data_IF_630620792708
#
_entry.id   IF_630620792708
#
_cell.length_a   1.000
_cell.length_b   1.000
_cell.length_c   1.000
_cell.angle_alpha   90.00
_cell.angle_beta   90.00
_cell.angle_gamma   90.00
#
_symmetry.space_group_name_H-M   'P 1'
#
loop_
_entity.id
_entity.type
_entity.pdbx_description
1 polymer ?
#
# COMPACT_ATOMS: atom_id res chain seq x y z
N UNK A 1 38.07 -63.13 39.96
CA UNK A 1 37.09 -62.55 40.09
C UNK A 1 37.62 -61.09 40.32
N UNK A 2 37.58 -60.18 39.14
CA UNK A 2 37.99 -59.24 38.99
C UNK A 2 36.84 -57.95 38.90
N UNK A 3 36.82 -56.79 39.81
CA UNK A 3 36.32 -55.72 39.46
C UNK A 3 36.45 -54.82 38.54
N UNK A 4 36.13 -54.65 37.74
CA UNK A 4 36.04 -53.37 36.75
C UNK A 4 35.45 -52.25 37.18
N UNK A 5 36.39 -50.67 37.58
CA UNK A 5 35.58 -49.90 38.83
C UNK A 5 35.87 -49.54 36.98
N UNK A 6 34.38 -49.00 36.59
CA UNK A 6 34.04 -48.24 35.89
C UNK A 6 34.47 -46.62 36.17
N UNK A 7 35.40 -46.09 35.59
CA UNK A 7 35.28 -44.55 35.69
C UNK A 7 34.47 -43.66 35.20
N UNK A 8 33.42 -42.89 35.61
CA UNK A 8 32.42 -42.27 35.58
C UNK A 8 33.30 -40.87 34.90
N UNK A 9 33.97 -40.40 33.97
CA UNK A 9 34.51 -39.41 33.51
C UNK A 9 33.02 -38.09 33.53
N UNK A 10 33.06 -37.65 34.08
CA UNK A 10 32.19 -36.06 34.69
C UNK A 10 33.16 -34.97 33.60
N UNK A 11 32.06 -34.77 32.45
CA UNK A 11 32.26 -33.85 31.69
C UNK A 11 31.98 -32.79 32.42
N UNK A 12 33.15 -32.00 32.97
CA UNK A 12 32.92 -30.09 33.35
C UNK A 12 32.32 -29.36 31.69
N UNK A 13 31.61 -28.93 31.84
CA UNK A 13 30.73 -28.41 31.16
C UNK A 13 31.52 -26.78 31.75
N UNK A 14 32.56 -26.38 30.72
CA UNK A 14 33.39 -24.92 30.99
C UNK A 14 32.37 -23.64 30.47
N UNK A 15 31.26 -23.39 31.51
CA UNK A 15 30.60 -22.45 31.60
C UNK A 15 31.47 -21.12 31.17
N UNK A 16 32.50 -20.58 29.97
CA UNK A 16 32.93 -19.15 30.19
C UNK A 16 31.75 -18.45 29.95
N UNK A 17 32.10 -17.70 30.85
CA UNK A 17 30.89 -16.26 31.04
C UNK A 17 31.30 -15.30 30.03
N UNK A 18 31.63 -14.72 29.22
CA UNK A 18 31.65 -13.53 28.28
C UNK A 18 32.55 -12.18 29.28
N UNK A 19 32.98 -11.66 28.51
CA UNK A 19 33.82 -10.66 29.77
C UNK A 19 33.05 -9.88 29.44
N UNK A 20 33.12 -8.19 30.42
CA UNK A 20 32.15 -7.10 30.25
C UNK A 20 33.18 -6.29 28.71
N UNK A 21 34.40 -6.18 28.72
CA UNK A 21 35.25 -5.90 27.26
C UNK A 21 34.64 -6.47 26.26
N UNK A 22 34.36 -7.77 25.56
CA UNK A 22 33.49 -8.73 24.76
C UNK A 22 32.33 -7.97 24.72
N UNK A 23 31.54 -8.05 25.17
CA UNK A 23 29.73 -7.27 25.07
C UNK A 23 30.25 -5.77 24.67
N UNK A 24 31.27 -5.01 25.48
CA UNK A 24 31.31 -3.78 24.90
C UNK A 24 31.27 -3.98 23.26
N UNK A 25 32.56 -4.58 22.82
CA UNK A 25 32.58 -4.55 21.53
C UNK A 25 32.11 -4.74 20.66
N UNK A 26 30.95 -6.07 20.85
CA UNK A 26 29.99 -6.52 20.49
C UNK A 26 28.73 -5.31 19.70
N UNK A 27 28.20 -4.66 21.27
CA UNK A 27 27.80 -2.97 21.11
C UNK A 27 27.91 -2.28 19.86
N UNK A 28 29.66 -1.90 20.07
CA UNK A 28 30.33 -0.96 19.57
C UNK A 28 29.60 -1.56 18.12
N UNK A 29 29.96 -2.90 17.26
CA UNK A 29 30.07 -3.36 15.75
C UNK A 29 28.69 -3.18 15.93
N UNK A 30 27.51 -3.80 16.92
CA UNK A 30 25.93 -3.65 16.38
C UNK A 30 25.97 -2.27 15.86
N UNK A 31 25.97 -1.35 16.68
CA UNK A 31 26.03 -0.03 16.71
C UNK A 31 26.70 0.64 15.12
N UNK A 32 27.48 0.06 14.70
CA UNK A 32 28.16 1.17 13.39
C UNK A 32 27.68 0.21 12.47
N UNK A 33 27.24 -0.96 12.39
CA UNK A 33 26.54 -1.96 11.42
C UNK A 33 25.04 -1.15 11.23
N UNK A 34 24.24 -1.05 12.29
CA UNK A 34 22.84 -0.72 12.30
C UNK A 34 22.78 0.68 11.83
N UNK A 35 23.98 1.51 12.11
CA UNK A 35 24.27 3.33 11.43
C UNK A 35 24.46 3.04 9.81
N UNK A 36 25.07 1.76 9.33
CA UNK A 36 25.13 1.63 7.50
C UNK A 36 24.06 1.73 7.29
N UNK A 37 23.11 0.44 8.01
CA UNK A 37 21.65 0.07 7.73
C UNK A 37 21.09 0.97 7.52
N UNK A 38 20.47 1.90 8.26
CA UNK A 38 19.34 2.79 8.37
C UNK A 38 19.22 3.35 7.10
N UNK A 39 20.12 4.14 7.06
CA UNK A 39 19.85 4.87 5.25
C UNK A 39 19.61 4.32 4.34
N UNK A 40 19.58 3.08 4.35
CA UNK A 40 19.46 2.21 2.87
C UNK A 40 17.92 1.50 2.60
N UNK A 41 17.02 1.74 4.26
CA UNK A 41 15.38 1.54 3.98
C UNK A 41 14.90 2.82 3.21
N UNK A 42 14.31 2.84 2.02
CA UNK A 42 13.46 3.35 1.22
C UNK A 42 12.04 3.57 1.76
N UNK A 43 12.04 3.95 3.15
CA UNK A 43 10.18 3.96 3.73
C UNK A 43 9.17 4.79 2.98
N UNK A 44 9.68 5.60 2.00
CA UNK A 44 9.20 6.11 1.14
C UNK A 44 7.70 5.13 0.49
N UNK A 45 9.27 4.08 -0.54
CA UNK A 45 8.64 2.89 -1.50
C UNK A 45 7.86 2.13 -0.62
N UNK A 46 7.79 1.81 0.93
CA UNK A 46 6.94 0.80 1.75
C UNK A 46 5.56 1.69 1.38
N UNK A 47 5.70 2.80 2.29
CA UNK A 47 4.34 3.37 2.19
C UNK A 47 3.65 3.64 0.89
N UNK A 48 4.18 4.02 -0.55
CA UNK A 48 3.44 4.06 -1.43
C UNK A 48 3.06 2.52 -1.83
N UNK A 49 3.64 1.91 -1.50
CA UNK A 49 3.15 0.26 -2.25
C UNK A 49 1.74 0.00 -0.87
N UNK A 50 1.87 0.11 0.31
CA UNK A 50 0.97 0.07 1.16
C UNK A 50 -0.10 1.18 0.70
N UNK A 51 -0.23 2.52 0.46
CA UNK A 51 -0.78 2.99 0.25
C UNK A 51 -1.74 3.04 -0.82
N UNK A 52 -0.92 2.01 -1.66
CA UNK A 52 -1.67 1.76 -3.63
C UNK A 52 -2.69 0.11 -3.40
N UNK A 53 -2.36 -0.03 -2.11
CA UNK A 53 -3.12 -1.68 -1.90
C UNK A 53 -4.72 -1.45 -0.96
N UNK A 54 -4.06 -0.11 -0.17
CA UNK A 54 -5.21 0.74 0.94
C UNK A 54 -6.07 1.05 0.09
N UNK A 55 -5.78 1.85 -1.06
CA UNK A 55 -6.63 2.70 -2.48
C UNK A 55 -7.81 1.28 -2.90
N UNK A 56 -6.75 0.26 -3.32
CA UNK A 56 -7.81 -0.85 -3.77
C UNK A 56 -8.71 -1.69 -3.12
N UNK A 57 -7.97 -1.94 -2.40
CA UNK A 57 -9.27 -2.12 -0.79
C UNK A 57 -10.28 -1.40 -0.38
N UNK A 58 -9.72 0.19 -0.25
CA UNK A 58 -11.45 0.87 0.04
C UNK A 58 -12.19 1.08 -1.78
N UNK A 59 -11.55 0.98 -2.97
CA UNK A 59 -12.12 0.94 -4.17
C UNK A 59 -13.39 -0.67 -3.86
N UNK A 60 -12.70 -1.93 -3.33
CA UNK A 60 -13.54 -3.08 -3.62
C UNK A 60 -14.54 -3.01 -2.06
N UNK A 61 -14.01 -2.01 -0.85
CA UNK A 61 -15.16 -2.21 -0.10
C UNK A 61 -16.09 -1.15 -0.48
N UNK A 62 -16.12 -0.36 -1.39
CA UNK A 62 -17.21 0.69 -1.76
C UNK A 62 -18.26 -0.40 -3.17
N UNK A 63 -17.60 -0.78 -3.90
CA UNK A 63 -17.95 -2.03 -4.38
C UNK A 63 -19.18 -2.73 -3.42
N UNK A 64 -18.60 -3.44 -2.70
CA UNK A 64 -19.11 -4.49 -1.88
C UNK A 64 -20.02 -3.81 -0.91
N UNK A 65 -19.67 -2.48 -0.50
CA UNK A 65 -21.04 -2.09 -0.20
C UNK A 65 -21.91 -1.52 -0.81
N UNK A 66 -22.45 -1.36 -1.99
CA UNK A 66 -23.10 -0.95 -3.16
C UNK A 66 -24.08 -1.61 -3.51
N UNK A 67 -23.08 -3.41 -3.49
CA UNK A 67 -23.90 -4.63 -3.69
C UNK A 67 -24.73 -4.98 -2.91
N UNK A 68 -24.08 -4.95 -1.29
CA UNK A 68 -24.50 -5.35 -0.35
C UNK A 68 -25.88 -4.71 -0.36
N UNK A 69 -26.17 -3.00 -0.10
CA UNK A 69 -27.17 -2.20 0.16
C UNK A 69 -27.90 -2.06 -0.47
N UNK A 70 -27.49 -2.68 -1.95
CA UNK A 70 -28.50 -2.43 -3.39
C UNK A 70 -28.66 -0.75 -3.80
N UNK A 71 -27.47 0.12 -3.47
CA UNK A 71 -27.84 1.45 -3.50
C UNK A 71 -26.40 1.63 -4.01
N UNK A 72 -26.56 3.34 -4.73
CA UNK A 72 -25.28 3.59 -5.59
C UNK A 72 -24.28 3.99 -4.39
N UNK A 73 -22.49 3.88 -4.78
CA UNK A 73 -22.02 4.52 -3.96
C UNK A 73 -20.84 5.20 -4.61
N UNK A 74 -20.82 6.42 -4.11
CA UNK A 74 -19.66 7.44 -5.01
C UNK A 74 -18.60 7.20 -4.31
N UNK A 75 -17.15 7.12 -5.09
CA UNK A 75 -16.10 7.34 -4.31
C UNK A 75 -15.52 8.38 -5.52
N UNK A 76 -15.10 9.64 -4.49
CA UNK A 76 -14.54 11.00 -5.27
C UNK A 76 -13.48 10.84 -4.75
N UNK A 77 -12.97 11.33 -5.29
CA UNK A 77 -11.21 11.63 -5.52
C UNK A 77 -10.21 12.92 -5.58
N UNK A 78 -10.04 13.51 -4.20
CA UNK A 78 -10.09 14.79 -3.36
C UNK A 78 -8.75 15.30 -3.87
N UNK A 79 -8.12 15.80 -4.69
CA UNK A 79 -6.38 15.87 -5.47
C UNK A 79 -6.11 16.96 -4.56
N UNK A 80 -6.84 17.61 -4.21
CA UNK A 80 -5.93 19.20 -3.15
C UNK A 80 -6.17 18.97 -1.92
N UNK A 81 -7.11 17.95 -1.31
CA UNK A 81 -7.07 17.41 0.08
C UNK A 81 -6.56 16.01 0.57
N UNK A 82 -6.36 15.51 -0.66
CA UNK A 82 -5.60 14.13 -0.94
C UNK A 82 -5.97 13.21 0.01
N UNK A 83 -7.34 13.03 -0.21
CA UNK A 83 -8.63 11.92 0.30
C UNK A 83 -9.21 11.70 -0.72
N UNK A 84 -9.59 10.11 -0.13
CA UNK A 84 -10.66 9.44 -1.16
C UNK A 84 -12.06 9.37 0.09
N UNK A 85 -13.03 10.25 -0.77
CA UNK A 85 -14.27 10.57 -0.14
C UNK A 85 -15.62 9.39 -0.42
N UNK A 86 -16.46 8.52 0.34
CA UNK A 86 -17.21 7.49 -0.24
C UNK A 86 -18.12 7.89 0.04
N UNK A 87 -19.38 8.33 -0.58
CA UNK A 87 -20.51 8.55 0.15
C UNK A 87 -21.82 7.64 -0.92
N UNK A 88 -22.58 7.36 0.32
CA UNK A 88 -23.95 6.58 -0.20
C UNK A 88 -25.16 6.89 -0.57
N UNK A 89 -25.26 6.82 -1.65
CA UNK A 89 -26.71 7.34 -2.21
C UNK A 89 -27.88 6.29 -1.89
N UNK A 90 -28.16 6.74 -0.27
CA UNK A 90 -29.08 5.68 0.17
C UNK A 90 -30.34 5.55 -0.43
N UNK A 91 -30.84 6.86 -1.18
CA UNK A 91 -32.46 6.87 -1.93
C UNK A 91 -32.25 6.30 -3.34
N UNK A 92 -31.64 6.79 -3.92
CA UNK A 92 -30.83 6.47 -5.57
C UNK A 92 -31.31 7.52 -6.23
N UNK A 93 -31.25 8.50 -5.88
CA UNK A 93 -31.71 9.82 -6.30
C UNK A 93 -30.14 10.38 -7.31
N UNK A 94 -29.06 9.86 -7.01
CA UNK A 94 -27.80 10.42 -7.28
C UNK A 94 -27.56 11.41 -7.13
N UNK A 95 -28.71 12.51 -6.02
CA UNK A 95 -27.13 13.36 -5.12
C UNK A 95 -26.95 12.86 -3.43
N UNK A 96 -25.91 13.38 -3.20
CA UNK A 96 -25.39 12.79 -2.19
C UNK A 96 -25.55 14.34 -1.15
N UNK A 97 -26.44 13.83 -0.14
CA UNK A 97 -27.09 14.63 0.63
C UNK A 97 -26.28 14.66 1.90
N UNK A 98 -26.48 15.64 3.22
CA UNK A 98 -26.01 15.82 4.72
C UNK A 98 -26.40 14.46 5.19
N UNK A 99 -27.87 13.82 4.82
CA UNK A 99 -28.65 12.86 5.53
C UNK A 99 -27.87 11.61 5.28
N UNK A 100 -26.98 11.32 3.87
CA UNK A 100 -26.71 9.64 3.84
C UNK A 100 -25.07 9.94 4.51
N UNK A 101 -24.91 8.34 4.74
CA UNK A 101 -23.39 8.34 4.96
C UNK A 101 -22.62 8.94 4.23
N UNK A 102 -21.50 9.53 4.89
CA UNK A 102 -20.02 9.75 4.06
C UNK A 102 -18.65 9.40 5.08
N UNK A 103 -17.85 8.86 4.38
CA UNK A 103 -16.95 7.95 4.94
C UNK A 103 -15.18 8.91 4.37
N UNK A 104 -14.32 9.39 5.07
CA UNK A 104 -13.41 10.36 4.15
C UNK A 104 -12.01 9.30 4.58
N UNK A 105 -11.58 9.13 4.16
CA UNK A 105 -9.89 8.55 3.70
C UNK A 105 -8.94 9.27 3.54
N UNK A 106 -8.28 9.34 4.59
CA UNK A 106 -6.98 10.68 4.39
C UNK A 106 -5.57 9.33 3.29
N UNK A 107 -4.95 9.40 2.46
CA UNK A 107 -3.77 9.09 2.56
C UNK A 107 -2.74 9.60 3.37
N UNK A 108 -2.22 8.65 3.06
CA UNK A 108 -1.15 8.46 3.75
C UNK A 108 0.26 9.66 3.84
N UNK A 109 0.38 10.54 4.87
CA UNK A 109 1.89 11.58 4.24
C UNK A 109 3.02 10.86 3.68
N UNK A 110 3.05 12.05 2.64
CA UNK A 110 3.87 12.67 1.56
C UNK A 110 3.68 11.50 0.40
N UNK A 111 2.10 11.06 0.36
CA UNK A 111 1.44 10.53 -1.12
C UNK A 111 0.68 11.52 -1.44
N UNK A 112 0.38 11.66 -2.83
CA UNK A 112 -0.35 12.61 -3.88
C UNK A 112 -0.59 11.82 -4.77
N UNK A 113 -2.45 12.26 -5.29
CA UNK A 113 -3.06 12.07 -6.20
C UNK A 113 -1.93 12.40 -7.64
N UNK A 114 -1.56 12.02 -7.90
CA UNK A 114 -0.46 12.81 -9.21
C UNK A 114 0.28 11.58 -10.06
N UNK A 115 -0.08 11.87 -11.34
CA UNK A 115 0.66 10.92 -12.76
C UNK A 115 2.12 11.09 -12.47
N UNK A 116 2.57 12.47 -12.61
CA UNK A 116 4.24 12.64 -12.46
C UNK A 116 4.64 12.48 -13.72
N UNK A 117 3.91 12.66 -14.56
CA UNK A 117 4.55 12.65 -16.33
C UNK A 117 5.27 10.90 -17.00
N UNK A 118 4.72 10.21 -15.89
CA UNK A 118 4.52 8.34 -16.49
C UNK A 118 3.62 8.64 -17.43
N UNK A 119 4.49 7.33 -18.75
CA UNK A 119 3.23 7.07 -19.75
C UNK A 119 1.82 6.54 -18.71
N UNK A 120 1.03 6.38 -19.47
CA UNK A 120 -0.75 5.95 -19.54
C UNK A 120 -0.12 4.57 -19.50
N UNK A 121 -1.06 3.72 -19.13
CA UNK A 121 -0.61 2.05 -18.67
C UNK A 121 -1.00 1.69 -19.94
N UNK A 122 -0.67 0.40 -20.43
CA UNK A 122 -0.50 -0.24 -21.27
C UNK A 122 -1.89 -0.88 -22.12
N UNK A 123 -2.68 -0.94 -23.28
CA UNK A 123 -3.56 -0.90 -23.97
C UNK A 123 -3.64 -2.54 -23.34
N UNK A 124 -5.52 -3.01 -22.88
CA UNK A 124 -6.19 -2.21 -23.31
C UNK A 124 -6.63 -1.28 -21.86
N UNK A 125 -6.05 -1.35 -21.04
CA UNK A 125 -6.11 -0.40 -19.81
C UNK A 125 -6.40 1.40 -20.23
N UNK A 126 -7.58 2.12 -19.63
CA UNK A 126 -8.23 3.34 -19.83
C UNK A 126 -7.08 3.98 -19.56
N UNK A 127 -7.33 5.57 -20.00
CA UNK A 127 -6.17 6.44 -20.24
C UNK A 127 -6.85 7.58 -19.47
N UNK A 128 -8.05 7.49 -19.14
CA UNK A 128 -9.00 9.09 -18.73
C UNK A 128 -8.78 8.40 -17.13
N UNK A 129 -7.89 9.93 -16.23
CA UNK A 129 -8.17 9.89 -14.96
C UNK A 129 -9.24 10.05 -14.31
N UNK A 130 -9.40 9.07 -13.35
CA UNK A 130 -10.88 9.28 -11.96
C UNK A 130 -10.33 10.46 -11.46
N UNK A 131 -11.09 11.55 -11.20
CA UNK A 131 -11.61 12.30 -10.16
C UNK A 131 -12.85 11.80 -9.14
N UNK A 132 -14.06 10.96 -10.06
CA UNK A 132 -14.94 10.24 -9.05
C UNK A 132 -15.24 9.18 -10.00
N UNK A 133 -16.17 7.98 -9.35
CA UNK A 133 -16.60 7.05 -9.49
C UNK A 133 -17.76 6.37 -8.71
N UNK A 134 -18.66 6.31 -9.68
CA UNK A 134 -19.79 5.67 -8.72
C UNK A 134 -20.33 3.94 -9.16
N UNK A 135 -19.74 3.36 -8.24
CA UNK A 135 -20.43 1.47 -8.31
C UNK A 135 -21.79 1.42 -8.10
N UNK A 136 -22.33 0.84 -9.21
CA UNK A 136 -23.85 0.22 -9.08
C UNK A 136 -24.05 -0.91 -8.13
N UNK A 137 -25.49 -0.62 -7.50
CA UNK A 137 -25.71 -2.12 -6.77
C UNK A 137 -25.75 -3.19 -7.41
N UNK A 138 -25.09 -3.13 -9.42
CA UNK A 138 -25.03 -4.60 -9.30
C UNK A 138 -23.13 -5.33 -9.72
N UNK A 139 -22.64 -3.88 -8.60
CA UNK A 139 -21.02 -4.08 -8.76
C UNK A 139 -20.57 -3.35 -9.67
N UNK A 140 -20.78 -3.12 -10.65
CA UNK A 140 -20.27 -2.52 -11.73
C UNK A 140 -19.96 -0.98 -11.51
N UNK A 141 -19.04 -0.72 -12.16
CA UNK A 141 -18.87 0.79 -12.28
C UNK A 141 -19.25 2.12 -13.58
N UNK A 142 -19.81 3.04 -13.22
CA UNK A 142 -20.03 4.03 -14.27
C UNK A 142 -19.51 4.16 -14.94
N UNK A 143 -17.76 3.90 -15.17
CA UNK A 143 -16.79 4.66 -16.24
C UNK A 143 -15.68 3.49 -15.65
N UNK A 144 -15.15 3.44 -16.42
CA UNK A 144 -13.29 2.84 -16.37
C UNK A 144 -12.71 4.06 -16.59
N UNK A 145 -11.28 3.52 -15.40
CA UNK A 145 -10.10 4.92 -15.64
C UNK A 145 -9.27 4.22 -14.42
N UNK A 146 -8.61 5.16 -14.72
CA UNK A 146 -6.91 5.26 -13.60
C UNK A 146 -6.77 6.47 -12.91
N UNK A 147 -6.74 5.80 -11.47
CA UNK A 147 -6.51 6.74 -10.23
C UNK A 147 -4.59 6.66 -10.16
N UNK A 148 -3.95 8.06 -10.52
CA UNK A 148 -2.14 7.53 -10.20
C UNK A 148 -2.24 8.47 -8.61
N UNK A 149 -1.02 7.40 -8.25
CA UNK A 149 -0.83 8.28 -7.19
C UNK A 149 0.69 8.52 -7.19
N UNK A 150 1.62 9.25 -6.55
CA UNK A 150 3.04 9.48 -5.96
C UNK A 150 3.52 9.91 -5.11
N UNK A 151 4.83 9.55 -4.59
CA UNK A 151 5.56 10.50 -3.59
C UNK A 151 5.73 11.56 -4.25
N UNK A 152 5.64 12.61 -2.85
CA UNK A 152 5.54 13.58 -2.99
C UNK A 152 6.91 14.07 -3.20
N UNK A 153 8.08 13.57 -2.45
CA UNK A 153 9.70 13.53 -2.87
C UNK A 153 9.65 13.21 -4.71
N UNK A 154 9.02 11.81 -4.80
CA UNK A 154 8.91 11.30 -6.43
C UNK A 154 8.68 12.22 -7.57
N UNK A 155 7.48 12.99 -6.64
CA UNK A 155 6.89 14.49 -7.91
C UNK A 155 7.95 15.04 -7.75
N UNK A 156 8.46 16.05 -6.55
CA UNK A 156 9.47 17.27 -6.45
C UNK A 156 11.06 16.88 -7.22
N UNK A 157 11.52 15.09 -7.68
CA UNK A 157 12.85 14.65 -7.97
C UNK A 157 12.48 14.19 -9.20
N UNK A 158 10.96 14.62 -9.80
CA UNK A 158 10.67 13.67 -11.37
C UNK A 158 10.92 12.29 -10.87
N UNK A 159 10.96 11.59 -10.23
CA UNK A 159 11.07 10.18 -9.45
C UNK A 159 10.36 9.34 -10.31
N UNK A 160 10.11 8.73 -11.60
CA UNK A 160 8.72 8.21 -12.03
C UNK A 160 8.82 6.59 -11.52
N UNK A 161 10.08 6.17 -11.10
CA UNK A 161 9.98 4.57 -10.17
C UNK A 161 8.99 4.80 -8.79
N UNK A 162 8.49 6.01 -8.17
CA UNK A 162 7.23 5.72 -7.25
C UNK A 162 6.14 6.00 -7.53
N UNK A 163 6.04 6.40 -8.85
CA UNK A 163 4.61 5.87 -9.75
C UNK A 163 3.79 4.96 -9.59
N UNK A 164 2.28 4.33 -9.01
CA UNK A 164 1.72 3.69 -8.74
C UNK A 164 0.77 3.96 -9.69
N UNK A 165 -0.47 3.15 -10.03
CA UNK A 165 -2.08 3.38 -10.68
C UNK A 165 -2.50 2.16 -10.20
N UNK A 166 -4.06 2.92 -9.95
CA UNK A 166 -4.97 1.54 -9.83
C UNK A 166 -5.98 1.62 -11.04
N UNK A 167 -6.32 0.81 -11.89
CA UNK A 167 -7.01 1.08 -12.96
C UNK A 167 -8.27 0.29 -12.25
N UNK A 168 -9.73 0.89 -12.75
CA UNK A 168 -10.80 0.42 -12.88
C UNK A 168 -11.48 -0.29 -13.66
N UNK A 169 -11.75 -1.59 -14.01
CA UNK A 169 -12.51 -1.81 -14.76
C UNK A 169 -14.44 -1.27 -14.55
N UNK A 170 -14.50 -0.69 -15.79
CA UNK A 170 -16.53 -0.47 -15.48
C UNK A 170 -16.80 -1.85 -15.41
N UNK A 171 -17.22 -2.91 -16.40
CA UNK A 171 -18.35 -4.16 -16.45
C UNK A 171 -18.23 -4.55 -14.87
N UNK A 172 -17.40 -4.76 -14.37
CA UNK A 172 -16.81 -5.54 -13.17
C UNK A 172 -16.72 -4.87 -11.88
N UNK A 173 -16.60 -3.34 -11.75
CA UNK A 173 -15.81 -2.77 -10.49
C UNK A 173 -14.69 -3.09 -10.18
N UNK A 174 -13.58 -4.21 -10.73
CA UNK A 174 -13.06 -4.48 -10.12
C UNK A 174 -11.64 -3.68 -10.38
N UNK A 175 -11.01 -3.42 -9.29
CA UNK A 175 -9.92 -2.38 -8.89
C UNK A 175 -8.39 -2.96 -9.12
N UNK A 176 -7.00 -2.86 -9.64
CA UNK A 176 -6.36 -4.08 -10.30
C UNK A 176 -4.77 -2.54 -9.99
N UNK A 177 -4.50 -3.02 -9.27
CA UNK A 177 -2.64 -2.04 -8.98
C UNK A 177 -1.39 -2.28 -9.85
N UNK A 178 -0.99 -0.85 -10.27
CA UNK A 178 0.03 -1.43 -11.46
C UNK A 178 1.06 -0.52 -10.34
N UNK A 179 2.74 -0.78 -10.94
CA UNK A 179 3.44 -0.01 -10.43
C UNK A 179 4.66 0.20 -11.39
N UNK A 180 5.08 1.41 -11.65
CA UNK A 180 6.06 1.51 -12.27
C UNK A 180 7.40 1.21 -12.41
N UNK A 181 8.17 0.80 -12.98
CA UNK A 181 9.28 0.15 -12.78
C UNK A 181 9.96 0.16 -14.19
N UNK A 182 11.69 0.51 -14.53
CA UNK A 182 12.10 0.41 -15.62
C UNK A 182 11.69 1.20 -16.59
N UNK A 183 10.90 2.17 -16.60
CA UNK A 183 9.99 2.80 -17.44
C UNK A 183 8.71 1.85 -18.29
N UNK A 184 8.30 1.08 -17.15
CA UNK A 184 7.28 0.08 -17.55
C UNK A 184 6.21 -0.24 -16.86
N UNK A 185 4.83 -0.10 -16.59
CA UNK A 185 3.99 -0.44 -15.99
C UNK A 185 4.08 -1.94 -15.30
N UNK A 186 4.12 -2.59 -14.08
CA UNK A 186 3.73 -3.74 -14.46
C UNK A 186 2.76 -3.84 -13.24
N UNK A 187 1.81 -5.21 -13.72
CA UNK A 187 0.39 -5.49 -12.72
C UNK A 187 0.84 -5.99 -11.78
N UNK A 188 -0.01 -5.36 -10.39
CA UNK A 188 0.27 -6.01 -9.14
C UNK A 188 -0.40 -6.93 -8.66
N UNK A 189 0.01 -8.31 -8.11
CA UNK A 189 -0.73 -9.55 -7.18
C UNK A 189 -1.83 -9.21 -6.46
#
# INVERSE_FOLDING_TARGET
MVTDMMQLRSVQSDRRGYSLGELLWVIVIVGILAALAIPRLDWMKYRINAEGRNMAMQMTYAQRLAVSLQHNVQVTIDHGQRRLIVDEDANNDGNYTSGERRRVIQLEDGVNFEKNGVADLPAPAPTNELTRITYRRDGSADQAGVIFINTARGVAMSANKDSRALEIARATGRATTYRYLNSTWIKGS
#
